data_IF_123632948247
#
_entry.id   IF_123632948247
#
_cell.length_a   1.000
_cell.length_b   1.000
_cell.length_c   1.000
_cell.angle_alpha   90.00
_cell.angle_beta   90.00
_cell.angle_gamma   90.00
#
_symmetry.space_group_name_H-M   'P 1'
#
loop_
_entity.id
_entity.type
_entity.pdbx_description
1 polymer ?
#
# COMPACT_ATOMS: atom_id res chain seq x y z
N UNK A 1 -25.69 6.16 -0.82
CA UNK A 1 -24.38 6.72 -1.12
C UNK A 1 -23.78 5.64 -2.08
N UNK A 2 -23.88 6.63 -3.57
CA UNK A 2 -23.71 5.77 -4.65
C UNK A 2 -22.56 5.44 -4.58
N UNK A 3 -21.21 4.26 -4.97
CA UNK A 3 -20.19 4.23 -5.41
C UNK A 3 -20.04 5.16 -6.80
N UNK A 4 -18.59 6.04 -6.94
CA UNK A 4 -18.70 6.87 -8.45
C UNK A 4 -18.16 5.61 -9.11
N UNK A 5 -19.19 5.26 -10.09
CA UNK A 5 -18.22 4.74 -10.78
C UNK A 5 -18.02 5.38 -12.56
N UNK A 6 -17.09 4.98 -12.80
CA UNK A 6 -16.83 5.63 -14.45
C UNK A 6 -16.48 4.17 -15.20
N UNK A 7 -17.35 3.81 -16.49
CA UNK A 7 -17.36 2.75 -17.32
C UNK A 7 -17.68 1.23 -16.73
N UNK A 8 -18.28 1.70 -15.43
CA UNK A 8 -18.88 0.27 -14.81
C UNK A 8 -18.03 -0.23 -13.66
N UNK A 9 -16.48 0.28 -13.99
CA UNK A 9 -15.37 0.49 -13.07
C UNK A 9 -15.52 1.56 -11.88
N UNK A 10 -15.44 1.05 -10.39
CA UNK A 10 -15.57 1.95 -9.42
C UNK A 10 -14.61 2.78 -9.25
N UNK A 11 -14.29 4.06 -9.30
CA UNK A 11 -13.50 5.11 -9.35
C UNK A 11 -12.70 5.17 -8.11
N UNK A 12 -11.19 5.42 -8.19
CA UNK A 12 -10.82 6.38 -7.02
C UNK A 12 -11.84 6.92 -5.72
N UNK A 13 -11.93 7.49 -4.89
CA UNK A 13 -12.72 8.45 -4.21
C UNK A 13 -12.78 9.42 -4.55
N UNK A 14 -12.86 10.73 -3.16
CA UNK A 14 -12.14 11.61 -3.67
C UNK A 14 -11.49 12.25 -4.91
N UNK A 15 -11.50 13.33 -5.55
CA UNK A 15 -10.62 13.75 -6.55
C UNK A 15 -9.23 13.83 -5.57
N UNK A 16 -8.06 13.82 -6.47
CA UNK A 16 -6.68 14.16 -5.77
C UNK A 16 -6.66 15.40 -5.87
N UNK A 17 -7.19 15.89 -6.95
CA UNK A 17 -6.78 18.12 -7.02
C UNK A 17 -7.81 18.17 -6.05
N UNK A 18 -8.75 17.90 -4.99
CA UNK A 18 -9.62 19.23 -4.03
C UNK A 18 -8.06 19.26 -3.42
N UNK A 19 -8.69 20.58 -3.03
CA UNK A 19 -7.78 21.26 -1.85
C UNK A 19 -7.98 20.48 -0.80
N UNK A 20 -6.64 20.62 0.14
CA UNK A 20 -6.14 19.85 1.31
C UNK A 20 -5.26 20.80 2.10
N UNK A 21 -5.82 20.44 3.26
CA UNK A 21 -5.11 21.10 4.53
C UNK A 21 -3.64 20.04 5.24
N UNK A 22 -2.47 19.96 4.75
CA UNK A 22 -1.75 19.50 5.63
C UNK A 22 -1.50 19.60 6.81
N UNK A 23 -1.19 18.62 7.56
CA UNK A 23 -1.08 18.65 8.82
C UNK A 23 0.48 19.09 9.33
N UNK A 24 1.54 18.88 8.06
CA UNK A 24 2.69 19.41 8.18
C UNK A 24 2.96 19.52 6.79
N UNK A 25 2.96 20.86 6.73
CA UNK A 25 3.27 21.35 5.42
C UNK A 25 4.35 20.86 4.59
N UNK A 26 5.31 19.89 4.92
CA UNK A 26 6.39 19.26 4.17
C UNK A 26 6.08 18.00 3.52
N UNK A 27 4.64 17.23 4.50
CA UNK A 27 4.30 15.93 3.43
C UNK A 27 2.63 16.26 3.45
N UNK A 28 2.93 15.56 1.84
CA UNK A 28 1.17 15.01 1.25
C UNK A 28 1.45 13.58 1.57
N UNK A 29 -0.01 13.39 1.86
CA UNK A 29 -0.26 12.04 2.12
C UNK A 29 -0.92 11.71 0.66
N UNK A 30 -1.12 11.11 -0.40
CA UNK A 30 -1.57 10.39 -1.69
C UNK A 30 -2.48 9.11 -1.52
N UNK A 31 -3.54 8.94 -1.49
CA UNK A 31 -4.54 8.35 -1.36
C UNK A 31 -4.23 7.23 -2.73
N UNK A 32 -4.10 5.92 -3.22
CA UNK A 32 -3.81 5.66 -4.15
C UNK A 32 -5.11 4.50 -5.16
N UNK A 33 -5.32 4.42 -4.18
CA UNK A 33 -6.64 3.52 -4.26
C UNK A 33 -7.92 3.38 -2.98
N UNK A 34 -9.13 3.66 -3.51
CA UNK A 34 -10.05 3.09 -2.47
C UNK A 34 -10.96 2.04 -2.11
N UNK A 35 -11.01 1.31 -1.05
CA UNK A 35 -11.56 -0.22 -0.55
C UNK A 35 -10.36 -1.27 -1.35
N UNK A 36 -10.90 -2.24 -0.64
CA UNK A 36 -9.87 -3.90 -1.06
C UNK A 36 -10.39 -4.88 -1.53
N UNK A 37 -9.80 -5.63 -1.96
CA UNK A 37 -9.50 -6.91 -2.61
C UNK A 37 -9.98 -8.06 -1.28
N UNK A 38 -9.15 -8.06 -0.63
CA UNK A 38 -9.36 -8.72 0.68
C UNK A 38 -10.79 -9.54 1.74
N UNK A 39 -10.85 -10.01 1.88
CA UNK A 39 -12.03 -10.53 2.39
C UNK A 39 -11.97 -11.10 4.46
N UNK A 40 -11.01 -10.14 4.68
CA UNK A 40 -10.49 -10.35 6.17
C UNK A 40 -12.02 -10.54 7.23
N UNK A 41 -11.83 -11.31 7.70
CA UNK A 41 -12.88 -11.83 8.73
C UNK A 41 -13.62 -10.44 9.73
N UNK A 42 -12.16 -10.17 10.44
CA UNK A 42 -12.00 -8.88 11.12
C UNK A 42 -12.56 -7.78 10.67
N UNK A 43 -12.27 -7.45 9.70
CA UNK A 43 -12.03 -5.92 8.72
C UNK A 43 -13.52 -5.52 8.15
N UNK A 44 -13.87 -4.40 9.10
CA UNK A 44 -15.09 -3.81 8.43
C UNK A 44 -15.05 -3.05 6.88
N UNK A 45 -13.32 -2.47 6.25
CA UNK A 45 -13.05 -2.07 5.41
C UNK A 45 -14.27 -2.42 4.16
N UNK A 46 -13.83 -3.11 4.17
CA UNK A 46 -14.66 -4.14 2.61
C UNK A 46 -16.18 -3.51 2.59
N UNK A 47 -16.78 -3.32 3.25
CA UNK A 47 -17.94 -3.30 3.95
C UNK A 47 -17.97 -1.65 3.88
N UNK A 48 -17.77 -0.76 4.32
CA UNK A 48 -17.42 0.55 4.68
C UNK A 48 -16.80 1.49 3.17
N UNK A 49 -15.46 0.67 2.40
CA UNK A 49 -15.21 1.49 1.60
C UNK A 49 -15.69 1.02 0.30
N UNK A 50 -16.01 -0.89 0.26
CA UNK A 50 -16.40 -1.32 -1.01
C UNK A 50 -15.62 -1.97 -1.87
N UNK A 51 -15.75 -2.49 -3.14
CA UNK A 51 -14.19 -3.15 -3.85
C UNK A 51 -13.29 -2.36 -4.32
N UNK A 52 -12.17 -2.55 -4.78
CA UNK A 52 -11.03 -2.00 -5.14
C UNK A 52 -11.71 -1.04 -6.25
N UNK A 53 -11.10 0.18 -6.03
CA UNK A 53 -11.35 1.48 -6.99
C UNK A 53 -10.28 2.26 -6.61
N UNK A 54 -9.34 2.19 -8.35
CA UNK A 54 -7.57 2.85 -8.06
C UNK A 54 -7.71 4.36 -9.11
N UNK A 55 -6.69 5.02 -8.48
CA UNK A 55 -6.62 5.95 -9.09
C UNK A 55 -5.64 5.86 -10.84
N UNK A 56 -6.05 6.87 -11.72
CA UNK A 56 -5.40 6.52 -12.86
C UNK A 56 -4.10 7.36 -12.38
N UNK A 57 -2.61 6.33 -12.71
CA UNK A 57 -1.20 6.55 -12.68
C UNK A 57 -0.82 8.46 -12.76
N UNK A 58 -1.63 8.78 -13.75
CA UNK A 58 -1.14 9.90 -14.03
C UNK A 58 -1.67 10.72 -13.19
N UNK A 59 -2.93 10.64 -12.43
CA UNK A 59 -3.72 11.67 -11.79
C UNK A 59 -2.50 11.85 -10.41
N UNK A 60 -2.55 10.64 -10.19
CA UNK A 60 -1.18 10.23 -9.01
C UNK A 60 0.06 10.48 -8.98
N UNK A 61 0.93 10.61 -9.91
CA UNK A 61 2.46 11.50 -10.53
C UNK A 61 1.24 12.51 -10.57
N UNK A 62 0.54 13.54 -11.10
CA UNK A 62 0.29 14.94 -11.34
C UNK A 62 0.25 15.64 -9.93
N UNK A 63 -0.49 14.81 -8.59
CA UNK A 63 -0.79 15.07 -7.89
C UNK A 63 1.10 15.23 -6.96
N UNK A 64 1.90 14.21 -7.26
CA UNK A 64 2.84 14.22 -6.70
C UNK A 64 3.63 15.34 -7.03
N UNK A 65 4.03 15.95 -8.04
CA UNK A 65 4.65 17.04 -8.63
C UNK A 65 3.95 18.33 -8.53
N UNK A 66 2.41 18.16 -8.53
CA UNK A 66 2.02 19.35 -7.65
C UNK A 66 2.49 19.64 -6.08
N UNK A 67 2.81 18.85 -5.07
CA UNK A 67 2.87 18.87 -4.23
C UNK A 67 4.20 18.97 -3.70
N UNK A 68 5.65 18.56 -4.70
CA UNK A 68 6.87 19.00 -4.52
C UNK A 68 6.47 20.91 -4.57
N UNK A 69 6.14 20.96 -6.26
CA UNK A 69 6.01 22.90 -6.48
C UNK A 69 4.96 23.37 -5.40
N UNK A 70 4.80 22.88 -4.22
CA UNK A 70 4.01 23.63 -3.38
C UNK A 70 5.10 23.59 -2.03
N UNK A 71 6.00 22.91 -1.91
CA UNK A 71 6.98 23.15 -1.26
C UNK A 71 7.44 21.62 -0.10
N UNK A 72 6.32 20.87 -0.72
CA UNK A 72 6.16 19.26 0.35
C UNK A 72 7.61 18.51 -0.32
N UNK A 73 8.67 17.64 0.82
CA UNK A 73 9.65 17.21 0.58
C UNK A 73 9.36 15.78 0.85
N UNK A 74 8.37 15.11 1.53
CA UNK A 74 7.89 13.98 1.42
C UNK A 74 6.56 13.72 0.97
N UNK A 75 6.50 11.97 -0.23
CA UNK A 75 5.13 12.29 -0.50
C UNK A 75 4.99 10.78 0.39
N UNK A 76 3.79 10.41 1.05
CA UNK A 76 3.26 9.03 2.04
C UNK A 76 2.14 8.37 1.01
N UNK A 77 2.53 7.37 0.42
CA UNK A 77 1.49 6.81 0.05
C UNK A 77 0.76 5.97 0.79
N UNK A 78 -0.79 6.20 0.19
CA UNK A 78 -1.94 5.54 1.22
C UNK A 78 -2.90 4.47 0.67
N UNK A 79 -2.91 3.50 1.23
CA UNK A 79 -4.22 2.60 0.45
C UNK A 79 -5.09 1.43 1.98
N UNK A 80 -5.59 1.11 1.63
CA UNK A 80 -6.21 0.23 2.35
C UNK A 80 -5.32 -1.40 2.49
N UNK A 81 -4.31 -1.43 1.07
CA UNK A 81 -3.96 -2.22 0.65
C UNK A 81 -2.73 -2.23 -0.51
N UNK A 82 -1.88 -1.61 -0.05
CA UNK A 82 -1.10 -0.83 -1.36
C UNK A 82 -0.85 -1.95 -2.65
N UNK A 83 -0.38 -3.39 -2.41
CA UNK A 83 0.11 -4.20 -2.96
C UNK A 83 -1.20 -4.81 -4.10
N UNK A 84 -2.29 -4.22 -3.94
CA UNK A 84 -3.80 -4.46 -5.07
C UNK A 84 -3.80 -3.31 -5.69
N UNK A 85 -3.29 -2.59 -5.63
CA UNK A 85 -3.22 -0.84 -6.47
C UNK A 85 -3.32 -1.63 -7.64
N UNK A 86 -4.02 -1.15 -8.89
CA UNK A 86 -3.88 -1.38 -10.46
C UNK A 86 -4.62 -2.50 -10.43
N UNK A 87 -5.17 -3.78 -9.73
CA UNK A 87 -5.75 -5.15 -10.58
C UNK A 87 -6.87 -4.77 -11.23
N UNK A 88 -7.94 -3.62 -10.54
CA UNK A 88 -8.51 -2.81 -11.17
C UNK A 88 -8.67 -2.49 -12.63
N UNK A 89 -7.71 -1.87 -13.31
CA UNK A 89 -7.56 -0.90 -14.16
C UNK A 89 -6.26 -1.71 -14.73
N UNK A 90 -5.70 -2.69 -14.93
CA UNK A 90 -4.67 -3.38 -15.87
C UNK A 90 -3.58 -2.38 -15.33
N UNK A 91 -3.49 -2.31 -14.24
CA UNK A 91 -1.47 -1.32 -14.04
C UNK A 91 -0.83 -2.10 -12.53
N UNK A 92 0.67 -2.40 -12.91
CA UNK A 92 1.25 -3.09 -11.78
C UNK A 92 1.52 -1.61 -10.29
N UNK A 93 1.26 -2.19 -9.47
CA UNK A 93 2.02 -1.05 -8.11
C UNK A 93 3.54 -0.89 -8.86
N UNK A 94 4.56 -1.40 -9.16
CA UNK A 94 5.79 -0.82 -9.80
C UNK A 94 5.79 -0.34 -10.76
N UNK A 95 4.90 -0.14 -11.68
CA UNK A 95 4.60 0.74 -12.94
C UNK A 95 4.46 1.76 -12.39
N UNK A 96 3.50 2.06 -11.40
CA UNK A 96 3.25 3.32 -11.05
C UNK A 96 4.35 3.75 -9.55
N UNK A 97 5.13 3.29 -8.56
CA UNK A 97 6.03 3.28 -7.90
C UNK A 97 7.38 3.70 -8.81
N UNK A 98 7.44 3.36 -10.17
CA UNK A 98 8.59 3.96 -10.77
C UNK A 98 8.41 5.08 -11.46
N UNK A 99 7.33 5.66 -12.04
CA UNK A 99 6.54 6.93 -12.62
C UNK A 99 6.44 7.70 -11.42
N UNK A 100 6.81 7.60 -10.41
CA UNK A 100 6.60 8.15 -9.00
C UNK A 100 7.95 8.79 -9.03
N UNK A 101 9.09 7.65 -8.76
CA UNK A 101 9.86 8.01 -8.26
C UNK A 101 10.79 9.06 -9.56
N UNK A 102 10.85 8.78 -10.73
CA UNK A 102 11.06 9.55 -11.70
C UNK A 102 10.29 11.04 -11.51
N UNK A 103 9.62 11.43 -11.21
CA UNK A 103 9.47 12.83 -10.72
C UNK A 103 9.46 13.51 -9.56
N UNK A 104 10.55 12.85 -8.67
CA UNK A 104 10.51 13.20 -7.31
C UNK A 104 12.02 14.24 -6.92
N UNK A 105 11.90 15.21 -6.81
CA UNK A 105 13.60 16.05 -6.39
C UNK A 105 14.56 15.44 -6.14
N UNK A 106 15.50 15.72 -6.30
CA UNK A 106 16.66 15.42 -5.36
C UNK A 106 16.69 16.15 -3.77
N UNK A 107 16.80 15.51 -2.92
CA UNK A 107 16.38 15.84 -1.44
C UNK A 107 15.36 15.48 -1.21
N UNK A 108 14.30 15.16 -1.58
CA UNK A 108 12.86 14.14 -1.66
C UNK A 108 12.43 13.01 -1.60
N UNK A 109 11.89 12.77 -0.61
CA UNK A 109 11.76 11.02 -0.45
C UNK A 109 10.03 10.77 -0.82
N UNK A 110 9.58 9.42 -0.95
CA UNK A 110 8.72 8.65 -0.71
C UNK A 110 8.44 7.54 0.26
N UNK A 111 7.51 7.65 0.48
CA UNK A 111 7.36 6.88 1.55
C UNK A 111 5.97 5.35 1.24
N UNK A 112 6.31 4.07 1.22
CA UNK A 112 5.31 3.51 0.58
C UNK A 112 4.51 2.97 2.52
N UNK A 113 2.69 2.89 1.88
CA UNK A 113 2.27 2.61 2.79
C UNK A 113 2.09 0.81 3.45
N UNK A 114 0.83 0.56 3.72
CA UNK A 114 1.35 -1.10 4.38
C UNK A 114 0.50 -1.58 2.48
N UNK A 115 1.38 -3.45 3.01
CA UNK A 115 0.64 -3.80 2.07
C UNK A 115 0.79 -5.31 2.25
N UNK A 116 -0.14 -6.03 1.66
CA UNK A 116 -0.22 -8.02 2.35
C UNK A 116 0.37 -8.79 1.24
N UNK A 117 0.86 -9.92 2.35
CA UNK A 117 2.07 -10.90 1.30
C UNK A 117 1.39 -11.27 0.05
N UNK A 118 0.11 -11.43 -0.18
CA UNK A 118 -0.01 -11.79 -1.70
C UNK A 118 0.24 -11.11 -2.48
N UNK A 119 0.27 -9.89 -2.90
CA UNK A 119 0.10 -8.93 -3.54
C UNK A 119 1.87 -8.32 -3.83
N UNK A 120 2.02 -8.46 -2.35
CA UNK A 120 3.30 -7.91 -2.93
C UNK A 120 4.49 -8.97 -3.31
N UNK A 121 4.27 -10.07 -3.07
CA UNK A 121 4.73 -11.74 -3.52
C UNK A 121 5.18 -11.42 -5.20
N UNK A 122 3.89 -10.87 -5.84
CA UNK A 122 3.63 -10.96 -7.21
C UNK A 122 5.16 -10.17 -7.97
N UNK A 123 5.46 -9.15 -6.95
CA UNK A 123 5.99 -8.15 -7.51
C UNK A 123 7.47 -7.62 -6.71
N UNK A 124 8.20 -9.14 -5.56
CA UNK A 124 8.66 -9.25 -4.41
C UNK A 124 10.32 -8.28 -5.19
N UNK A 125 10.71 -8.77 -6.22
CA UNK A 125 12.09 -8.28 -6.62
C UNK A 125 11.92 -6.86 -7.05
N UNK A 126 11.05 -6.34 -7.80
CA UNK A 126 11.08 -5.28 -8.23
C UNK A 126 10.18 -3.73 -6.70
N UNK A 127 10.22 -4.86 -5.88
CA UNK A 127 9.75 -3.81 -4.56
C UNK A 127 10.83 -3.76 -3.94
N UNK A 128 11.92 -4.60 -4.07
CA UNK A 128 12.85 -4.64 -3.44
C UNK A 128 13.99 -3.51 -4.12
N UNK A 129 14.08 -3.22 -5.32
CA UNK A 129 14.53 -2.23 -6.01
C UNK A 129 14.26 -1.21 -5.95
N UNK A 130 12.57 -0.82 -5.59
CA UNK A 130 11.90 0.52 -5.44
C UNK A 130 12.49 0.92 -4.04
N UNK A 131 12.29 -0.38 -3.22
CA UNK A 131 13.13 0.28 -1.54
C UNK A 131 14.54 0.79 -1.56
N UNK A 132 15.77 -0.05 -2.35
CA UNK A 132 16.86 0.59 -2.23
C UNK A 132 16.90 2.15 -3.27
N UNK A 133 16.15 2.58 -3.63
CA UNK A 133 16.13 3.85 -4.49
C UNK A 133 16.55 4.75 -3.43
N UNK A 134 17.75 5.89 -3.64
CA UNK A 134 17.86 6.81 -2.74
C UNK A 134 16.62 8.35 -2.38
N UNK A 135 15.44 7.56 -3.38
CA UNK A 135 14.55 8.65 -3.25
C UNK A 135 13.57 7.63 -2.55
N UNK A 136 13.08 6.83 -1.82
CA UNK A 136 12.54 5.70 -1.66
C UNK A 136 12.98 5.54 0.05
N UNK A 137 11.96 5.34 1.15
CA UNK A 137 12.53 5.11 2.50
C UNK A 137 12.61 3.35 2.31
N UNK A 138 13.62 3.32 2.67
CA UNK A 138 13.77 1.71 3.15
C UNK A 138 13.09 1.33 4.40
N UNK A 139 11.73 1.35 3.91
CA UNK A 139 10.91 1.12 4.95
C UNK A 139 9.56 0.23 4.08
N UNK A 140 9.08 -0.76 4.66
CA UNK A 140 7.68 -1.38 4.53
C UNK A 140 6.99 -1.73 5.69
N UNK A 141 5.84 -1.69 5.68
CA UNK A 141 4.93 -2.11 6.25
C UNK A 141 3.86 -3.22 5.80
N UNK A 142 4.71 -4.66 6.29
CA UNK A 142 3.30 -5.69 6.40
C UNK A 142 2.92 -6.36 7.18
N UNK A 143 1.56 -6.43 7.18
CA UNK A 143 1.33 -6.45 8.55
C UNK A 143 0.54 -8.36 8.25
N UNK A 144 1.17 -9.10 9.59
CA UNK A 144 1.31 -10.80 9.56
C UNK A 144 -0.32 -10.86 9.99
N UNK A 145 -0.86 -10.28 11.24
CA UNK A 145 -1.71 -10.30 12.10
C UNK A 145 -1.94 -11.32 12.79
N UNK A 146 -1.44 -12.67 12.67
CA UNK A 146 -1.54 -13.65 13.34
C UNK A 146 0.17 -14.33 12.90
N UNK A 147 0.61 -15.64 14.35
CA UNK A 147 1.72 -16.11 13.74
C UNK A 147 1.10 -17.56 13.84
N UNK A 148 -0.05 -17.83 13.66
CA UNK A 148 -0.67 -19.19 14.02
C UNK A 148 -1.45 -18.99 12.41
N UNK A 149 -1.22 -20.50 11.23
CA UNK A 149 -1.87 -20.37 10.01
C UNK A 149 -3.08 -20.80 10.04
N UNK A 150 -3.55 -21.73 11.04
CA UNK A 150 -5.12 -21.88 11.51
C UNK A 150 -5.43 -20.76 11.55
N UNK A 151 -5.31 -19.93 12.65
CA UNK A 151 -5.53 -18.51 13.29
C UNK A 151 -5.76 -17.89 11.50
N UNK A 152 -4.49 -17.67 10.74
CA UNK A 152 -4.67 -16.84 9.47
C UNK A 152 -5.77 -17.53 8.55
N UNK A 153 -6.12 -18.59 8.11
CA UNK A 153 -6.79 -19.09 7.23
C UNK A 153 -8.25 -18.99 8.30
N UNK A 154 -8.45 -18.73 9.43
CA UNK A 154 -9.87 -18.10 10.07
C UNK A 154 -10.13 -16.81 9.83
N UNK A 155 -8.83 -15.76 9.91
CA UNK A 155 -8.76 -15.02 9.51
C UNK A 155 -9.13 -14.21 8.04
N UNK A 156 -9.45 -15.39 6.86
CA UNK A 156 -9.32 -15.37 5.71
C UNK A 156 -8.37 -14.84 4.87
N UNK A 157 -6.78 -15.44 5.30
CA UNK A 157 -5.81 -14.43 5.61
C UNK A 157 -5.35 -15.71 3.98
N UNK A 158 -4.97 -15.10 2.74
CA UNK A 158 -4.83 -15.90 1.72
C UNK A 158 -3.15 -16.39 1.35
N UNK A 159 -2.67 -16.32 2.86
CA UNK A 159 -0.89 -16.68 2.96
C UNK A 159 -0.96 -16.95 4.61
N UNK A 160 -0.03 -17.67 4.85
CA UNK A 160 0.84 -18.32 5.87
C UNK A 160 1.87 -17.57 6.19
N UNK A 161 2.29 -17.89 7.24
CA UNK A 161 3.43 -17.58 8.13
C UNK A 161 4.85 -17.61 7.61
N UNK A 162 5.18 -18.57 6.67
CA UNK A 162 6.34 -19.06 5.52
C UNK A 162 6.14 -18.48 4.74
N UNK A 163 5.03 -17.73 3.99
CA UNK A 163 4.52 -17.01 2.79
C UNK A 163 5.31 -15.29 3.29
N UNK A 164 4.62 -14.63 4.77
CA UNK A 164 5.05 -13.60 5.23
C UNK A 164 6.60 -13.40 5.99
N UNK A 165 7.32 -14.78 6.45
CA UNK A 165 8.68 -15.28 6.06
C UNK A 165 9.79 -14.83 5.13
N UNK A 166 8.86 -15.55 3.99
CA UNK A 166 9.38 -14.84 2.75
C UNK A 166 9.78 -13.95 2.29
N UNK A 167 8.97 -13.09 2.19
CA UNK A 167 9.09 -12.05 1.55
C UNK A 167 9.80 -10.75 2.68
N UNK A 168 10.12 -10.81 4.21
CA UNK A 168 10.93 -10.31 5.35
C UNK A 168 12.40 -10.69 5.35
N UNK A 169 12.42 -12.31 5.01
CA UNK A 169 13.92 -12.54 4.22
C UNK A 169 14.37 -12.00 3.34
N UNK A 170 13.66 -11.99 2.32
CA UNK A 170 14.04 -11.47 1.19
C UNK A 170 14.57 -10.10 0.41
N UNK A 171 13.22 -9.26 1.30
CA UNK A 171 13.50 -7.82 1.50
C UNK A 171 15.06 -7.74 2.61
N UNK A 172 15.05 -7.87 3.51
CA UNK A 172 15.89 -8.04 4.42
C UNK A 172 17.55 -8.10 3.57
N UNK A 173 17.64 -9.27 2.84
CA UNK A 173 18.59 -9.34 2.38
C UNK A 173 18.96 -8.66 0.86
N UNK A 174 17.76 -8.14 0.39
CA UNK A 174 18.43 -6.90 -1.09
C UNK A 174 18.19 -5.88 -0.69
N UNK A 175 17.76 -5.33 0.17
CA UNK A 175 17.65 -3.88 0.65
C UNK A 175 18.54 -3.46 2.11
N UNK A 176 19.42 -3.56 2.30
CA UNK A 176 19.81 -3.19 3.34
C UNK A 176 19.52 -1.78 4.29
N UNK A 177 19.21 -2.12 5.91
CA UNK A 177 19.15 -1.29 6.35
C UNK A 177 17.20 -1.13 6.62
N UNK A 178 16.68 -1.72 5.49
CA UNK A 178 14.87 -2.04 5.34
C UNK A 178 14.61 -2.48 6.91
N UNK A 179 13.80 -1.56 7.40
CA UNK A 179 12.57 -1.23 8.43
C UNK A 179 11.37 -2.01 8.12
N UNK A 180 11.40 -3.10 8.75
CA UNK A 180 9.57 -3.86 8.61
C UNK A 180 9.29 -3.70 9.65
N UNK A 181 7.66 -2.97 9.20
CA UNK A 181 6.56 -2.51 10.24
C UNK A 181 5.76 -3.99 9.98
N UNK A 182 4.73 -4.58 10.87
CA UNK A 182 4.00 -5.30 11.38
C UNK A 182 3.33 -5.13 12.41
N UNK A 183 1.98 -5.75 11.99
CA UNK A 183 0.78 -5.69 13.10
C UNK A 183 0.20 -7.08 13.58
N UNK A 184 -0.13 -7.02 14.71
CA UNK A 184 -0.70 -8.19 15.12
C UNK A 184 -1.77 -8.04 15.81
N UNK A 185 -3.00 -9.01 15.98
CA UNK A 185 -4.49 -8.95 16.75
C UNK A 185 -4.06 -10.85 17.50
N UNK A 186 -4.32 -10.50 18.45
CA UNK A 186 -4.16 -10.91 19.60
C UNK A 186 -5.89 -11.20 20.43
N UNK A 187 -6.02 -12.41 20.46
CA UNK A 187 -7.75 -13.16 21.11
C UNK A 187 -8.33 -12.73 19.93
N UNK A 188 -7.98 -13.29 18.67
CA UNK A 188 -9.22 -13.69 17.50
C UNK A 188 -9.73 -14.87 17.93
N UNK A 189 -11.09 -14.74 17.70
CA UNK A 189 -12.16 -15.83 18.45
C UNK A 189 -11.70 -17.44 18.46
N UNK A 190 -10.85 -17.82 17.77
CA UNK A 190 -10.29 -19.13 17.41
C UNK A 190 -8.90 -19.22 17.97
N UNK A 191 -8.18 -18.59 18.09
CA UNK A 191 -6.88 -18.83 18.84
C UNK A 191 -6.63 -19.19 20.35
N UNK A 192 -5.51 -19.98 20.50
CA UNK A 192 -5.55 -20.72 21.67
C UNK A 192 -3.89 -20.72 22.00
N UNK A 193 -3.61 -21.58 23.13
CA UNK A 193 -2.12 -20.85 23.87
C UNK A 193 -1.28 -21.98 23.32
N UNK A 194 -0.97 -22.81 22.23
CA UNK A 194 -0.35 -23.41 21.31
C UNK A 194 0.21 -22.24 19.94
#
# INVERSE_FOLDING_TARGET
>A
FGQKKQAGKKTGGASLALPKIRKNPLIEIIAINTGCLNQCTYCKTKHARGELGSYPPDDIVQRAVQSFEEGVVEIWLTSEDLGAYGHDIGVTLPELLWKLVDVIPEGCMLRLGMTNPPYILEHLEEMAKICNHPRVYAFLHVPVQSASDSVLMDMKREYCIDDFRHVVDFLKEKVPGITIATDIICGFPTETNE
#
